data_IF_434443546223
#
_entry.id   IF_434443546223
#
_cell.length_a   1.000
_cell.length_b   1.000
_cell.length_c   1.000
_cell.angle_alpha   90.00
_cell.angle_beta   90.00
_cell.angle_gamma   90.00
#
_symmetry.space_group_name_H-M   'P 1'
#
loop_
_entity.id
_entity.type
_entity.pdbx_description
1 polymer ?
#
# COMPACT_ATOMS: atom_id res chain seq x y z
N UNK A 1 12.89 26.65 20.18
CA UNK A 1 12.44 25.53 20.53
C UNK A 1 13.86 24.41 20.57
N UNK A 2 13.80 24.01 20.98
CA UNK A 2 15.12 22.62 21.47
C UNK A 2 14.83 21.68 20.15
N UNK A 3 15.64 21.57 19.65
CA UNK A 3 16.36 20.63 18.49
C UNK A 3 15.72 19.04 18.93
N UNK A 4 14.75 18.08 18.41
CA UNK A 4 14.64 16.95 18.91
C UNK A 4 15.94 16.49 18.46
N UNK A 5 15.90 15.40 20.06
CA UNK A 5 17.58 14.53 20.11
C UNK A 5 17.94 13.87 18.66
N UNK A 6 16.99 13.65 17.69
CA UNK A 6 17.01 12.67 16.59
C UNK A 6 16.91 13.28 15.40
N UNK A 7 17.25 12.80 14.44
CA UNK A 7 16.55 13.08 13.08
C UNK A 7 16.45 11.86 11.85
N UNK A 8 14.82 11.98 11.74
CA UNK A 8 14.32 11.06 10.53
C UNK A 8 15.53 11.19 9.40
N UNK A 9 16.43 10.23 8.60
CA UNK A 9 17.17 10.02 7.99
C UNK A 9 16.47 9.79 6.81
N UNK A 10 15.32 8.64 6.75
CA UNK A 10 14.57 8.61 5.49
C UNK A 10 13.66 8.19 5.88
N UNK A 11 12.38 7.85 4.58
CA UNK A 11 10.92 7.16 4.76
C UNK A 11 12.14 6.44 3.87
N UNK A 12 11.56 4.68 4.95
CA UNK A 12 11.76 3.52 4.28
C UNK A 12 10.73 2.92 3.48
N UNK A 13 9.88 2.39 3.89
CA UNK A 13 8.74 1.52 3.35
C UNK A 13 7.15 1.72 3.69
N UNK A 14 6.36 1.16 2.98
CA UNK A 14 5.18 1.16 3.54
C UNK A 14 4.78 -0.51 3.66
N UNK A 15 4.16 -0.36 5.11
CA UNK A 15 4.00 -1.87 5.14
C UNK A 15 2.71 -3.01 4.95
N UNK A 16 2.26 -3.61 4.41
CA UNK A 16 0.42 -4.25 4.31
C UNK A 16 0.52 -5.80 5.38
N UNK A 17 -0.28 -5.62 5.73
CA UNK A 17 -0.81 -7.31 6.29
C UNK A 17 -1.69 -7.34 5.44
N UNK A 18 -1.55 -8.39 4.70
CA UNK A 18 -1.98 -9.14 3.76
C UNK A 18 -2.76 -10.64 4.18
N UNK A 19 -3.64 -11.36 3.51
CA UNK A 19 -4.28 -12.69 3.71
C UNK A 19 -2.96 -13.22 2.99
N UNK A 20 -2.73 -13.19 1.84
CA UNK A 20 -2.01 -13.86 0.75
C UNK A 20 -1.21 -13.57 0.13
N UNK A 21 0.60 -13.65 0.56
CA UNK A 21 1.34 -13.17 0.04
C UNK A 21 1.61 -13.08 -1.49
N UNK A 22 1.51 -14.54 -1.94
CA UNK A 22 1.86 -14.56 -3.42
C UNK A 22 1.18 -13.88 -4.42
N UNK A 23 -0.87 -13.60 -4.18
CA UNK A 23 -1.64 -12.95 -4.76
C UNK A 23 -1.49 -11.65 -4.64
N UNK A 24 -0.54 -11.03 -3.95
CA UNK A 24 -0.57 -9.88 -3.25
C UNK A 24 1.16 -9.24 -3.93
N UNK A 25 2.04 -10.36 -4.22
CA UNK A 25 3.03 -10.07 -5.20
C UNK A 25 2.77 -10.20 -6.28
N UNK A 26 1.94 -11.17 -6.92
CA UNK A 26 1.66 -10.56 -8.37
C UNK A 26 1.14 -9.83 -8.77
N UNK A 27 -0.32 -8.84 -8.04
CA UNK A 27 -0.54 -7.35 -8.61
C UNK A 27 0.57 -6.81 -8.37
N UNK A 28 1.30 -6.66 -7.55
CA UNK A 28 2.15 -5.41 -7.15
C UNK A 28 3.68 -5.51 -8.37
N UNK A 29 3.72 -6.66 -8.56
CA UNK A 29 4.86 -6.96 -9.57
C UNK A 29 4.36 -6.68 -11.12
N UNK A 30 3.29 -7.76 -11.56
CA UNK A 30 2.80 -8.27 -13.06
C UNK A 30 1.97 -7.25 -13.22
N UNK A 31 1.33 -6.19 -12.36
CA UNK A 31 0.30 -5.61 -12.53
C UNK A 31 1.10 -3.66 -12.52
N UNK A 32 1.30 -3.61 -11.61
CA UNK A 32 2.36 -2.12 -11.45
C UNK A 32 3.84 -2.18 -11.45
N UNK A 33 4.09 -3.30 -11.79
CA UNK A 33 5.35 -3.32 -12.28
C UNK A 33 6.45 -3.06 -11.19
N UNK A 34 6.02 -3.38 -9.81
CA UNK A 34 7.18 -3.14 -8.68
C UNK A 34 8.07 -4.69 -9.03
N UNK A 35 9.18 -4.72 -8.28
CA UNK A 35 10.39 -5.28 -8.27
C UNK A 35 10.79 -5.96 -7.07
N UNK A 36 10.47 -7.14 -7.13
CA UNK A 36 10.79 -8.54 -5.99
C UNK A 36 12.24 -7.70 -5.11
N UNK A 37 12.71 -7.51 -4.28
CA UNK A 37 14.01 -7.06 -3.58
C UNK A 37 14.37 -7.94 -2.83
N UNK A 38 13.76 -8.77 -1.95
CA UNK A 38 13.82 -9.80 -1.46
C UNK A 38 13.01 -10.81 -0.34
N UNK A 39 12.72 -11.92 -0.08
CA UNK A 39 11.83 -12.08 1.03
C UNK A 39 12.77 -12.75 1.95
N UNK A 40 11.77 -12.13 3.34
CA UNK A 40 12.07 -13.21 4.49
C UNK A 40 10.81 -13.91 5.48
N UNK A 41 11.36 -14.40 5.94
CA UNK A 41 10.62 -15.15 7.56
C UNK A 41 10.90 -15.33 8.60
N UNK A 42 10.22 -14.39 9.68
CA UNK A 42 10.44 -14.36 10.89
C UNK A 42 9.48 -15.14 12.14
N UNK A 43 10.57 -15.35 12.72
CA UNK A 43 9.59 -16.31 13.97
C UNK A 43 10.57 -16.09 15.10
N UNK A 44 9.75 -16.60 16.49
CA UNK A 44 10.37 -16.46 17.56
C UNK A 44 10.03 -15.19 18.33
N UNK A 45 11.06 -14.42 19.30
CA UNK A 45 11.54 -13.34 20.19
C UNK A 45 11.04 -12.12 19.14
N UNK A 46 12.53 -12.55 18.00
CA UNK A 46 12.55 -11.29 16.80
C UNK A 46 10.73 -10.91 15.96
N UNK A 47 10.20 -12.13 15.89
CA UNK A 47 8.69 -11.53 15.34
C UNK A 47 8.27 -10.71 16.41
N UNK A 48 7.93 -11.41 17.64
CA UNK A 48 7.29 -11.25 18.77
C UNK A 48 7.32 -9.82 19.50
N UNK A 49 8.73 -9.64 19.42
CA UNK A 49 9.25 -8.35 20.28
C UNK A 49 9.22 -6.97 19.48
N UNK A 50 9.55 -6.90 17.94
CA UNK A 50 9.30 -6.09 17.26
C UNK A 50 7.66 -5.69 16.68
N UNK A 51 6.96 -6.72 16.33
CA UNK A 51 5.72 -6.64 16.15
C UNK A 51 4.80 -6.39 17.25
N UNK A 52 5.57 -5.82 18.66
CA UNK A 52 4.66 -6.75 19.75
C UNK A 52 3.73 -7.53 19.94
N UNK A 53 3.60 -8.85 18.85
CA UNK A 53 2.52 -9.94 18.54
C UNK A 53 3.29 -11.19 19.37
N UNK A 54 2.85 -11.49 20.52
CA UNK A 54 3.46 -12.74 21.21
C UNK A 54 2.98 -13.96 20.04
N UNK A 55 4.04 -14.90 19.84
CA UNK A 55 4.11 -15.94 19.28
C UNK A 55 3.82 -15.38 17.23
N UNK A 56 4.15 -14.34 17.42
CA UNK A 56 4.28 -13.82 15.60
C UNK A 56 5.03 -15.00 14.74
N UNK A 57 3.84 -15.19 13.31
CA UNK A 57 5.47 -15.95 12.26
C UNK A 57 4.34 -15.47 11.41
N UNK A 58 5.65 -14.37 10.37
CA UNK A 58 5.97 -13.88 9.42
C UNK A 58 6.17 -13.85 8.12
N UNK A 59 5.56 -14.05 7.35
CA UNK A 59 6.50 -13.86 5.51
C UNK A 59 6.32 -12.60 5.17
N UNK A 60 7.31 -12.37 5.17
CA UNK A 60 7.50 -10.93 4.72
C UNK A 60 8.49 -10.60 2.85
N UNK A 61 7.73 -9.75 1.90
CA UNK A 61 8.24 -10.01 0.86
C UNK A 61 8.42 -8.50 0.38
N UNK A 62 9.67 -7.78 -0.09
CA UNK A 62 10.17 -6.14 0.05
C UNK A 62 9.93 -6.05 -1.58
N UNK A 63 9.28 -5.08 -2.39
CA UNK A 63 9.51 -5.11 -3.35
C UNK A 63 9.74 -3.19 -3.04
N UNK A 64 10.59 -2.95 -4.64
CA UNK A 64 11.17 -1.60 -5.01
C UNK A 64 10.55 -1.31 -6.46
N UNK A 65 10.27 0.29 -6.21
CA UNK A 65 9.07 0.92 -7.57
C UNK A 65 8.55 1.71 -7.71
N UNK A 66 9.68 2.93 -8.40
CA UNK A 66 9.52 4.34 -8.32
C UNK A 66 9.72 5.76 -7.50
N UNK A 67 10.95 5.13 -6.86
CA UNK A 67 11.62 5.73 -5.43
C UNK A 67 10.64 4.93 -4.06
N UNK A 68 10.04 4.02 -3.93
CA UNK A 68 10.01 3.71 -2.77
C UNK A 68 9.96 2.28 -2.96
N UNK A 69 9.26 1.26 -1.58
CA UNK A 69 9.28 0.35 -1.37
C UNK A 69 8.07 0.21 -0.57
N UNK A 70 7.38 -1.20 -0.84
CA UNK A 70 6.71 -1.54 -0.61
C UNK A 70 6.39 -2.99 0.65
N UNK A 71 6.84 -3.34 1.74
CA UNK A 71 6.55 -4.57 1.96
C UNK A 71 5.27 -4.98 2.79
N UNK A 72 5.09 -6.38 2.04
CA UNK A 72 4.36 -7.20 2.14
C UNK A 72 4.11 -8.30 3.13
N UNK A 73 3.25 -8.30 4.42
CA UNK A 73 3.61 -9.03 5.68
C UNK A 73 2.42 -10.06 5.63
N UNK A 74 2.62 -11.72 5.61
CA UNK A 74 1.87 -12.49 5.59
C UNK A 74 1.74 -13.36 7.09
N UNK A 75 0.82 -13.13 8.19
CA UNK A 75 0.94 -13.34 9.64
C UNK A 75 0.32 -14.90 9.08
N UNK A 76 1.45 -16.00 9.36
CA UNK A 76 1.12 -17.24 9.68
C UNK A 76 0.34 -17.49 11.06
N UNK A 77 0.57 -17.01 12.30
CA UNK A 77 0.42 -16.87 13.84
C UNK A 77 0.16 -15.55 14.25
N UNK A 78 -0.50 -15.72 15.43
CA UNK A 78 -1.24 -15.99 16.16
C UNK A 78 -2.38 -16.51 14.99
N UNK A 79 -3.27 -17.39 15.60
CA UNK A 79 -4.67 -18.26 14.98
C UNK A 79 -5.58 -16.97 15.31
N UNK A 80 -6.07 -16.24 16.39
CA UNK A 80 -6.89 -15.76 16.56
C UNK A 80 -6.64 -13.81 15.71
N UNK A 81 -5.77 -13.92 14.92
CA UNK A 81 -5.59 -12.62 14.01
C UNK A 81 -7.11 -12.08 13.40
N UNK A 82 -7.41 -10.90 13.50
CA UNK A 82 -8.88 -10.73 12.68
C UNK A 82 -8.32 -9.80 11.27
N UNK A 83 -9.19 -10.13 10.49
CA UNK A 83 -9.55 -9.17 9.28
C UNK A 83 -10.47 -7.91 9.52
N UNK A 84 -9.64 -6.98 9.38
CA UNK A 84 -10.51 -5.47 9.58
C UNK A 84 -10.57 -5.30 8.29
N UNK A 85 -12.16 -4.70 7.96
CA UNK A 85 -12.98 -3.65 6.94
C UNK A 85 -12.98 -2.22 7.33
N UNK A 86 -11.92 -1.43 7.90
CA UNK A 86 -11.71 -0.39 7.82
C UNK A 86 -12.41 0.63 6.24
N UNK A 87 -13.14 1.51 6.41
CA UNK A 87 -13.89 1.97 5.62
C UNK A 87 -12.52 3.64 5.58
N UNK A 88 -12.72 4.17 4.23
CA UNK A 88 -11.45 5.65 4.26
C UNK A 88 -11.71 6.16 5.39
N UNK A 89 -12.33 6.39 6.09
CA UNK A 89 -13.36 7.27 6.63
C UNK A 89 -12.36 6.87 8.14
N UNK A 90 -12.57 5.57 8.64
CA UNK A 90 -12.42 5.28 9.68
C UNK A 90 -10.99 5.46 10.66
N UNK A 91 -10.88 5.98 11.74
CA UNK A 91 -9.62 6.35 12.60
C UNK A 91 -8.62 5.23 12.27
N UNK A 92 -7.34 5.28 11.69
CA UNK A 92 -6.55 4.08 11.60
C UNK A 92 -6.71 3.38 10.14
N UNK A 93 -7.18 3.78 8.77
CA UNK A 93 -7.01 3.82 7.77
C UNK A 93 -6.27 4.69 7.40
N UNK A 94 -5.11 4.37 6.46
CA UNK A 94 -3.66 4.32 5.37
C UNK A 94 -4.40 3.83 3.98
N UNK A 95 -3.53 4.67 3.52
CA UNK A 95 -3.52 4.38 1.90
C UNK A 95 -2.05 4.84 1.36
N UNK A 96 -1.65 4.48 0.43
CA UNK A 96 -0.28 4.74 -0.52
C UNK A 96 -0.84 5.32 -1.83
N UNK A 97 -0.43 6.43 -1.89
CA UNK A 97 -0.80 7.13 -3.46
C UNK A 97 0.23 7.01 -4.64
N UNK A 98 -0.23 7.32 -5.80
CA UNK A 98 0.83 6.61 -6.69
C UNK A 98 0.38 7.86 -8.41
N UNK A 99 1.17 8.96 -8.76
CA UNK A 99 0.97 9.32 -9.50
C UNK A 99 0.91 8.76 -11.01
N UNK A 100 0.05 8.04 -11.92
CA UNK A 100 -0.25 7.91 -12.86
C UNK A 100 -0.30 8.93 -14.09
N UNK A 101 -0.41 8.00 -15.08
CA UNK A 101 0.00 8.94 -17.00
C UNK A 101 -1.44 8.59 -16.82
N UNK A 102 -2.48 7.83 -17.00
CA UNK A 102 -3.61 7.12 -17.43
C UNK A 102 -4.16 6.96 -16.55
N UNK A 103 -5.09 7.18 -15.69
CA UNK A 103 -6.21 6.21 -14.99
C UNK A 103 -6.78 5.33 -15.12
N UNK A 104 -7.82 5.74 -16.40
CA UNK A 104 -8.66 4.87 -17.04
C UNK A 104 -8.48 3.69 -17.47
N UNK A 105 -6.91 3.48 -17.79
CA UNK A 105 -5.98 2.48 -17.96
C UNK A 105 -5.78 2.20 -17.05
N UNK A 106 -5.12 2.29 -16.07
CA UNK A 106 -4.99 1.76 -14.58
C UNK A 106 -6.16 0.91 -14.06
N UNK A 107 -7.35 1.83 -13.66
CA UNK A 107 -8.78 1.32 -13.21
C UNK A 107 -9.11 0.11 -13.92
N UNK A 108 -8.92 -0.24 -15.62
CA UNK A 108 -9.52 -1.08 -16.53
C UNK A 108 -8.73 -2.60 -15.93
N UNK A 109 -6.91 -2.14 -15.97
CA UNK A 109 -6.02 -3.04 -15.84
C UNK A 109 -6.12 -3.99 -14.39
N UNK A 110 -6.71 -2.68 -13.45
CA UNK A 110 -6.94 -3.58 -11.66
C UNK A 110 -7.69 -4.55 -11.79
N UNK A 111 -8.34 -4.24 -12.23
CA UNK A 111 -10.09 -4.73 -12.22
C UNK A 111 -10.29 -6.13 -11.94
N UNK A 112 -9.08 -6.73 -13.03
CA UNK A 112 -8.71 -7.75 -13.43
C UNK A 112 -8.81 -9.06 -12.49
N UNK A 113 -7.68 -8.17 -11.08
CA UNK A 113 -6.92 -8.38 -10.32
C UNK A 113 -7.72 -8.09 -8.89
N UNK A 114 -8.90 -8.57 -9.20
CA UNK A 114 -9.87 -8.09 -8.34
C UNK A 114 -10.17 -6.87 -7.34
N UNK A 115 -9.05 -5.52 -7.39
CA UNK A 115 -9.06 -4.40 -7.36
C UNK A 115 -10.17 -3.42 -7.62
N UNK A 116 -10.88 -2.59 -6.56
CA UNK A 116 -11.69 -1.92 -7.35
C UNK A 116 -11.77 -0.58 -6.97
N UNK A 117 -12.43 0.76 -7.59
CA UNK A 117 -13.02 1.89 -6.97
C UNK A 117 -13.37 1.81 -5.55
N UNK A 118 -13.30 2.63 -4.51
CA UNK A 118 -14.21 2.87 -3.78
C UNK A 118 -15.32 3.45 -3.69
N UNK A 119 -14.96 4.90 -4.35
CA UNK A 119 -16.16 6.34 -5.20
C UNK A 119 -15.78 5.86 -6.53
N UNK A 120 -15.70 7.05 -7.33
CA UNK A 120 -15.89 7.36 -8.45
C UNK A 120 -14.49 8.40 -8.89
N UNK A 121 -14.07 8.42 -9.73
CA UNK A 121 -12.90 9.14 -10.37
C UNK A 121 -13.55 10.72 -10.22
N UNK A 122 -12.41 11.65 -9.73
CA UNK A 122 -13.14 12.79 -9.34
C UNK A 122 -11.84 14.19 -9.89
N UNK A 123 -12.22 15.37 -10.58
CA UNK A 123 -11.49 15.96 -10.61
C UNK A 123 -11.52 16.89 -9.40
N UNK A 124 -10.16 17.44 -8.60
CA UNK A 124 -10.08 18.30 -7.61
C UNK A 124 -9.67 19.77 -8.11
N UNK A 125 -10.81 20.51 -7.63
CA UNK A 125 -11.44 21.44 -8.09
C UNK A 125 -10.19 22.77 -7.57
N UNK A 126 -9.74 22.56 -6.82
CA UNK A 126 -9.08 23.54 -6.10
C UNK A 126 -8.05 22.94 -4.87
N UNK A 127 -6.80 23.86 -4.79
CA UNK A 127 -5.86 23.85 -4.07
C UNK A 127 -4.63 23.59 -4.64
N UNK A 128 -3.65 22.85 -3.84
CA UNK A 128 -2.26 22.17 -4.51
C UNK A 128 -2.36 21.41 -6.00
N UNK A 129 -3.67 20.48 -5.47
CA UNK A 129 -3.63 19.15 -6.49
C UNK A 129 -5.06 19.31 -7.68
N UNK A 130 -5.05 20.66 -7.67
CA UNK A 130 -6.39 21.39 -8.77
C UNK A 130 -6.17 20.64 -9.97
N UNK A 131 -6.97 20.44 -10.51
CA UNK A 131 -7.03 19.59 -12.28
C UNK A 131 -6.64 18.11 -12.18
N UNK A 132 -6.40 17.42 -10.99
CA UNK A 132 -6.04 16.22 -10.82
C UNK A 132 -7.21 15.34 -10.61
N UNK A 133 -6.91 14.23 -11.71
CA UNK A 133 -8.02 13.10 -11.39
C UNK A 133 -7.58 11.72 -10.17
N UNK A 134 -8.68 11.91 -9.22
CA UNK A 134 -7.86 11.22 -7.95
C UNK A 134 -8.93 10.19 -7.75
N UNK A 135 -8.76 9.00 -7.21
CA UNK A 135 -9.82 7.90 -7.10
C UNK A 135 -8.79 6.97 -5.83
N UNK A 136 -9.85 6.69 -5.06
CA UNK A 136 -9.11 5.50 -3.75
C UNK A 136 -9.86 3.93 -4.66
N UNK A 137 -8.53 2.83 -4.55
CA UNK A 137 -9.11 1.39 -4.97
C UNK A 137 -8.50 0.64 -4.06
N UNK A 138 -8.90 -0.23 -3.94
CA UNK A 138 -9.15 -1.20 -2.97
C UNK A 138 -8.98 -2.98 -3.31
N UNK A 139 -8.05 -3.14 -2.37
CA UNK A 139 -8.42 -5.05 -2.72
C UNK A 139 -9.47 -5.75 -1.52
N UNK A 140 -9.09 -7.12 -1.26
CA UNK A 140 -10.19 -7.40 -0.62
C UNK A 140 -9.89 -8.05 0.63
N UNK A 141 -8.54 -7.14 0.77
CA UNK A 141 -8.03 -7.22 2.40
C UNK A 141 -8.17 -5.87 2.65
N UNK A 142 -8.49 -5.08 2.07
CA UNK A 142 -8.81 -3.63 2.73
C UNK A 142 -7.89 -2.82 2.61
N UNK A 143 -6.22 -3.21 1.64
CA UNK A 143 -5.25 -2.33 0.86
C UNK A 143 -6.08 -1.60 0.33
N UNK A 144 -5.74 -0.26 0.46
CA UNK A 144 -5.81 0.92 -0.07
C UNK A 144 -5.08 1.66 -1.16
N UNK A 145 -5.05 1.60 -2.38
CA UNK A 145 -4.06 2.90 -3.36
C UNK A 145 -4.93 4.32 -3.75
N UNK A 146 -4.28 5.41 -3.77
CA UNK A 146 -4.64 6.40 -4.49
C UNK A 146 -3.83 6.57 -5.87
N UNK A 147 -4.92 6.62 -6.82
CA UNK A 147 -4.35 6.92 -7.68
C UNK A 147 -4.59 8.01 -8.53
N UNK A 148 -3.75 9.17 -8.78
CA UNK A 148 -3.62 10.59 -9.21
C UNK A 148 -3.41 10.84 -10.37
N UNK A 149 -3.92 11.21 -11.54
CA UNK A 149 -4.00 12.01 -12.96
C UNK A 149 -3.78 13.21 -13.12
N UNK A 150 -2.51 13.69 -13.59
CA UNK A 150 -2.39 15.18 -13.68
C UNK A 150 -2.89 15.73 -14.86
N UNK A 151 -3.21 16.91 -14.64
CA UNK A 151 -4.13 17.59 -16.18
C UNK A 151 -3.59 16.72 -17.12
N UNK A 152 -3.10 16.86 -18.51
CA UNK A 152 -2.73 16.96 -20.00
C UNK A 152 -2.04 18.01 -20.05
N UNK A 153 -0.33 17.71 -20.17
CA UNK A 153 0.19 18.87 -20.37
C UNK A 153 -0.24 19.83 -21.25
N UNK A 154 -0.01 21.05 -21.19
CA UNK A 154 -0.68 22.07 -22.42
C UNK A 154 0.89 22.18 -23.24
N UNK A 155 1.04 21.38 -24.20
CA UNK A 155 2.11 21.56 -25.50
C UNK A 155 2.27 22.81 -26.16
#
# INVERSE_FOLDING_TARGET
>A
MSAAPFHIIAADHTGFTVTDIERSLAFWQDVLGFELSHCAHHTGDLASEVTGVPGAEISIAVLKGYGHKIELLEYHAPADRKHVDLRPCDVGSVHVAFTVDNLDAVLSTIAASGWRTVGKPQTLQSGPNAGKRVVYVRDSDGTTIEFMQPPPQSG
#
